data_IF_128432296341
#
_entry.id   IF_128432296341
#
_cell.length_a   1.000
_cell.length_b   1.000
_cell.length_c   1.000
_cell.angle_alpha   90.00
_cell.angle_beta   90.00
_cell.angle_gamma   90.00
#
_symmetry.space_group_name_H-M   'P 1'
#
loop_
_entity.id
_entity.type
_entity.pdbx_description
1 polymer ?
#
# COMPACT_ATOMS: atom_id res chain seq x y z
N UNK A 1 12.13 10.15 -3.66
CA UNK A 1 12.46 8.62 -2.03
C UNK A 1 13.05 7.60 -3.13
N UNK A 2 13.84 6.60 -2.92
CA UNK A 2 14.45 5.38 -3.05
C UNK A 2 13.61 4.33 -2.92
N UNK A 3 13.80 3.45 -4.01
CA UNK A 3 13.00 2.23 -3.60
C UNK A 3 12.69 1.34 -2.36
N UNK A 4 11.40 0.60 -1.63
CA UNK A 4 11.58 -0.21 -0.43
C UNK A 4 10.81 -1.42 -0.58
N UNK A 5 10.81 -1.73 -0.05
CA UNK A 5 9.99 -3.16 0.17
C UNK A 5 9.02 -3.51 1.48
N UNK A 6 7.89 -3.62 1.04
CA UNK A 6 7.11 -3.54 2.55
C UNK A 6 6.37 -4.44 2.53
N UNK A 7 7.06 -5.15 3.56
CA UNK A 7 5.92 -6.69 4.21
C UNK A 7 4.15 -6.69 4.79
N UNK A 8 3.75 -7.58 4.47
CA UNK A 8 2.71 -6.92 4.74
C UNK A 8 2.27 -8.29 5.78
N UNK A 9 2.16 -7.56 7.08
CA UNK A 9 1.92 -8.22 8.22
C UNK A 9 0.21 -8.33 8.44
N UNK A 10 -0.37 -9.08 7.65
CA UNK A 10 -1.73 -9.96 7.27
C UNK A 10 -1.77 -11.07 8.64
N UNK A 11 -1.08 -10.58 9.77
CA UNK A 11 -1.02 -11.76 11.34
C UNK A 11 -2.45 -11.23 12.03
N UNK A 12 -3.18 -12.36 12.59
CA UNK A 12 -4.26 -12.44 13.51
C UNK A 12 -4.24 -11.88 14.51
N UNK A 13 -2.77 -11.70 15.16
CA UNK A 13 -2.59 -11.08 16.72
C UNK A 13 -1.61 -10.66 16.87
N UNK A 14 -1.71 -9.56 17.90
CA UNK A 14 -0.06 -9.08 18.43
C UNK A 14 0.67 -9.86 18.35
N UNK A 15 0.65 -10.90 19.02
CA UNK A 15 1.62 -11.53 19.40
C UNK A 15 2.78 -12.40 18.54
N UNK A 16 1.82 -12.87 17.87
CA UNK A 16 2.23 -13.64 15.84
C UNK A 16 3.06 -12.41 15.06
N UNK A 17 2.71 -10.87 15.15
CA UNK A 17 2.66 -9.80 14.64
C UNK A 17 4.12 -9.83 15.07
N UNK A 18 3.92 -9.72 16.36
CA UNK A 18 5.61 -9.16 17.24
C UNK A 18 6.38 -9.90 16.94
N UNK A 19 6.52 -11.44 17.28
CA UNK A 19 7.13 -12.62 17.30
C UNK A 19 7.98 -12.60 16.03
N UNK A 20 7.28 -12.23 14.94
CA UNK A 20 7.52 -12.10 13.19
C UNK A 20 8.90 -10.89 13.18
N UNK A 21 8.25 -9.87 13.95
CA UNK A 21 9.20 -8.71 13.99
C UNK A 21 10.76 -8.82 14.45
N UNK A 22 10.09 -9.18 15.60
CA UNK A 22 12.02 -9.75 16.70
C UNK A 22 12.71 -10.55 15.90
N UNK A 23 12.16 -11.42 14.89
CA UNK A 23 13.49 -12.34 14.30
C UNK A 23 14.05 -10.99 13.03
N UNK A 24 13.78 -9.90 12.57
CA UNK A 24 14.73 -8.18 12.27
C UNK A 24 15.20 -7.53 12.98
N UNK A 25 16.66 -8.56 13.84
CA UNK A 25 17.66 -8.03 14.25
C UNK A 25 18.23 -6.72 13.45
N UNK A 26 18.67 -6.92 12.33
CA UNK A 26 20.17 -6.06 11.43
C UNK A 26 18.51 -4.72 10.87
N UNK A 27 18.26 -5.24 9.65
CA UNK A 27 17.46 -4.39 8.61
C UNK A 27 15.78 -4.33 9.23
N UNK A 28 15.39 -3.21 9.81
CA UNK A 28 13.62 -3.43 10.16
C UNK A 28 13.17 -2.84 8.99
N UNK A 29 12.64 -4.07 8.14
CA UNK A 29 11.37 -4.08 7.37
C UNK A 29 10.66 -3.02 7.51
N UNK A 30 10.13 -2.16 6.38
CA UNK A 30 8.90 -1.39 6.46
C UNK A 30 7.54 -2.68 6.13
N UNK A 31 6.86 -1.91 7.32
CA UNK A 31 5.86 -2.96 7.00
C UNK A 31 3.86 -2.82 6.68
N UNK A 32 3.92 -3.44 6.34
CA UNK A 32 1.98 -2.66 6.17
C UNK A 32 1.35 -3.63 7.33
N UNK A 33 0.05 -2.71 7.94
CA UNK A 33 -0.60 -3.50 9.16
C UNK A 33 -1.98 -2.69 7.85
N UNK A 34 -2.71 -3.80 7.68
CA UNK A 34 -4.32 -4.46 7.25
C UNK A 34 -5.18 -3.86 8.00
N UNK A 35 -6.63 -3.92 7.52
CA UNK A 35 -7.68 -4.16 8.42
C UNK A 35 -7.66 -4.88 9.58
N UNK A 36 -7.35 -6.47 9.45
CA UNK A 36 -7.77 -7.53 10.53
C UNK A 36 -6.99 -7.25 11.64
N UNK A 37 -5.46 -6.72 11.43
CA UNK A 37 -4.58 -6.54 12.61
C UNK A 37 -5.22 -5.19 13.05
N UNK A 38 -5.17 -4.57 12.80
CA UNK A 38 -5.52 -3.33 13.41
C UNK A 38 -6.77 -2.89 13.75
N UNK A 39 -8.06 -3.84 13.35
CA UNK A 39 -9.38 -4.06 14.06
C UNK A 39 -9.33 -4.97 15.54
N UNK A 40 -8.53 -5.84 15.45
CA UNK A 40 -8.42 -6.86 16.24
C UNK A 40 -7.35 -6.07 17.65
N UNK A 41 -6.48 -5.29 16.94
CA UNK A 41 -5.50 -4.67 18.02
C UNK A 41 -5.58 -2.78 18.47
N UNK A 42 -5.77 -2.22 17.67
CA UNK A 42 -6.27 -0.92 17.67
C UNK A 42 -4.95 -0.06 17.98
N UNK A 43 -4.96 0.99 18.07
CA UNK A 43 -3.68 1.87 17.20
C UNK A 43 -2.64 1.34 18.70
N UNK A 44 -2.54 0.64 19.79
CA UNK A 44 -1.73 0.08 20.39
C UNK A 44 -0.85 -0.61 19.22
N UNK A 45 -0.72 -1.26 18.35
CA UNK A 45 -0.10 -2.47 17.63
C UNK A 45 0.86 -1.50 16.56
N UNK A 46 0.27 0.06 16.37
CA UNK A 46 0.81 0.81 15.50
C UNK A 46 2.32 1.36 16.41
N UNK A 47 1.47 1.58 17.63
CA UNK A 47 2.77 2.26 18.72
C UNK A 47 4.07 1.27 19.01
N UNK A 48 3.17 0.13 19.00
CA UNK A 48 4.40 -0.73 19.54
C UNK A 48 5.24 -1.07 18.40
N UNK A 49 5.05 -1.31 17.15
CA UNK A 49 5.95 -1.70 15.83
C UNK A 49 6.54 -0.24 15.60
N UNK A 50 6.25 0.86 15.88
CA UNK A 50 6.81 2.23 15.47
C UNK A 50 8.05 2.14 16.59
N UNK A 51 7.99 2.05 17.88
CA UNK A 51 9.16 1.81 19.46
C UNK A 51 9.85 0.69 18.61
N UNK A 52 9.69 -0.22 17.86
CA UNK A 52 10.64 -1.37 17.39
C UNK A 52 11.23 -0.72 16.40
N UNK A 53 11.07 0.73 15.86
CA UNK A 53 11.80 1.46 14.31
C UNK A 53 11.58 1.04 13.64
N UNK A 54 10.55 0.04 13.11
CA UNK A 54 9.88 -0.05 11.67
C UNK A 54 9.21 1.14 11.20
N UNK A 55 9.03 1.15 10.33
CA UNK A 55 8.30 2.30 9.15
C UNK A 55 7.05 1.53 9.01
N UNK A 56 5.76 2.24 8.97
CA UNK A 56 4.47 1.93 8.86
C UNK A 56 3.47 2.30 7.50
N UNK A 57 2.96 1.47 6.59
CA UNK A 57 2.11 1.58 5.53
C UNK A 57 1.02 1.27 6.28
N UNK A 58 -0.30 1.88 7.36
CA UNK A 58 -1.56 2.02 7.82
C UNK A 58 -2.40 1.58 6.47
N UNK A 59 -2.62 0.82 5.98
CA UNK A 59 -3.96 0.06 4.73
C UNK A 59 -5.17 -0.10 5.42
N UNK A 60 -6.04 0.94 5.40
CA UNK A 60 -7.35 0.76 5.81
C UNK A 60 -7.98 1.13 4.96
N UNK A 61 -7.64 1.48 3.78
CA UNK A 61 -8.79 1.67 2.69
C UNK A 61 -9.69 2.71 2.83
N UNK A 62 -9.81 3.67 3.30
CA UNK A 62 -11.25 4.81 3.89
C UNK A 62 -12.05 4.84 2.95
N UNK A 63 -13.19 4.50 3.02
CA UNK A 63 -14.08 4.87 1.82
C UNK A 63 -15.51 5.35 2.34
N UNK A 64 -15.85 6.94 2.78
CA UNK A 64 -16.56 7.37 3.22
C UNK A 64 -17.49 8.51 3.04
N UNK A 65 -17.88 9.27 3.22
CA UNK A 65 -18.68 10.86 3.23
C UNK A 65 -17.38 11.74 3.09
N UNK A 66 -16.68 13.16 2.36
CA UNK A 66 -15.78 13.58 2.96
C UNK A 66 -15.53 13.91 3.98
N UNK A 67 -16.70 14.35 4.96
CA UNK A 67 -16.37 14.85 5.96
C UNK A 67 -16.00 13.58 7.44
N UNK A 68 -16.71 12.67 6.97
CA UNK A 68 -16.03 11.19 7.56
C UNK A 68 -14.50 10.94 7.29
N UNK A 69 -14.59 10.88 5.81
CA UNK A 69 -13.19 10.45 5.82
C UNK A 69 -11.95 11.61 6.52
N UNK A 70 -12.31 12.83 6.02
CA UNK A 70 -11.67 14.01 6.87
C UNK A 70 -11.32 13.80 8.40
N UNK A 71 -12.64 13.59 9.23
CA UNK A 71 -12.30 13.34 10.99
C UNK A 71 -11.32 11.83 10.93
N UNK A 72 -11.43 10.97 10.61
CA UNK A 72 -10.88 9.64 10.21
C UNK A 72 -9.38 9.75 10.23
N UNK A 73 -9.29 10.10 9.05
CA UNK A 73 -7.78 10.74 8.67
C UNK A 73 -6.96 12.21 9.59
N UNK A 74 -7.69 12.96 10.63
CA UNK A 74 -7.05 13.47 11.02
C UNK A 74 -6.78 12.44 12.79
N UNK A 75 -7.85 11.55 13.02
CA UNK A 75 -7.48 10.62 14.10
C UNK A 75 -5.89 9.51 13.91
N UNK A 76 -5.55 9.09 12.29
CA UNK A 76 -4.81 8.64 12.08
C UNK A 76 -3.52 9.45 11.87
N UNK A 77 -3.43 10.72 11.44
CA UNK A 77 -2.36 11.65 11.51
C UNK A 77 -1.71 11.72 12.93
N UNK A 78 -2.19 11.01 13.94
CA UNK A 78 -1.75 11.22 15.18
C UNK A 78 -0.92 9.67 15.40
N UNK A 79 -0.86 8.84 14.75
CA UNK A 79 -0.26 7.45 14.96
C UNK A 79 0.90 7.33 14.23
N UNK A 80 1.88 8.45 14.35
CA UNK A 80 3.22 8.39 13.59
C UNK A 80 3.29 7.40 12.42
N UNK A 81 2.31 7.00 11.63
CA UNK A 81 2.80 6.24 10.64
C UNK A 81 3.60 6.79 9.44
N UNK A 82 3.98 6.33 8.47
CA UNK A 82 4.61 6.68 7.35
C UNK A 82 3.92 7.35 5.85
N UNK A 83 2.84 6.30 6.00
CA UNK A 83 1.99 5.66 4.97
C UNK A 83 0.52 5.59 5.29
N UNK A 84 -0.48 5.99 4.81
CA UNK A 84 -2.04 5.69 4.46
C UNK A 84 -2.52 5.47 3.52
N UNK A 85 -4.11 4.93 3.33
CA UNK A 85 -4.51 5.23 2.20
C UNK A 85 -6.08 5.18 2.32
N UNK A 86 -6.54 5.48 0.88
CA UNK A 86 -8.06 5.86 0.72
C UNK A 86 -8.79 5.04 -0.36
N UNK A 87 -9.81 4.52 -0.95
CA UNK A 87 -10.33 4.55 -2.21
C UNK A 87 -10.49 5.52 -3.19
N UNK A 88 -9.61 5.32 -4.33
CA UNK A 88 -9.52 6.53 -5.40
C UNK A 88 -11.34 6.84 -5.88
N UNK A 89 -12.26 5.89 -5.52
CA UNK A 89 -13.69 5.27 -6.19
C UNK A 89 -14.14 6.60 -5.52
N UNK A 90 -14.03 6.95 -4.10
CA UNK A 90 -14.81 8.00 -3.21
C UNK A 90 -14.35 9.60 -3.62
N UNK A 91 -14.07 9.78 -5.23
CA UNK A 91 -14.45 11.09 -5.80
C UNK A 91 -12.62 11.98 -5.43
N UNK A 92 -12.63 13.25 -6.01
CA UNK A 92 -11.76 14.31 -5.60
C UNK A 92 -12.02 14.78 -4.52
N UNK A 93 -13.37 15.17 -3.92
CA UNK A 93 -13.93 15.81 -3.08
C UNK A 93 -13.35 15.01 -1.96
N UNK A 94 -13.97 13.73 -1.59
CA UNK A 94 -13.07 13.09 -0.77
C UNK A 94 -11.89 12.93 -0.43
N UNK A 95 -11.10 12.68 -1.26
CA UNK A 95 -9.52 12.66 -1.71
C UNK A 95 -9.19 14.13 -1.12
N UNK A 96 -9.50 14.94 -1.79
CA UNK A 96 -9.26 16.46 -0.55
C UNK A 96 -9.31 16.72 1.17
N UNK A 97 -10.41 15.97 0.97
CA UNK A 97 -10.89 16.21 2.66
C UNK A 97 -9.86 15.21 3.46
N UNK A 98 -9.76 14.05 2.84
CA UNK A 98 -8.73 13.49 3.29
C UNK A 98 -7.49 13.72 3.51
N UNK A 99 -6.88 14.82 3.20
CA UNK A 99 -5.55 15.09 2.67
C UNK A 99 -5.59 16.76 3.65
N UNK A 100 -6.80 17.35 4.07
CA UNK A 100 -6.71 18.27 4.74
C UNK A 100 -6.88 17.35 6.26
N UNK A 101 -8.09 16.64 6.37
CA UNK A 101 -7.52 16.09 8.07
C UNK A 101 -6.38 15.34 8.50
N UNK A 102 -6.01 14.55 7.03
CA UNK A 102 -4.32 14.20 7.62
C UNK A 102 -3.15 15.08 7.87
N UNK A 103 -3.30 16.35 7.39
CA UNK A 103 -2.29 17.38 7.63
C UNK A 103 -2.51 17.69 9.05
N UNK A 104 -1.19 17.96 9.63
CA UNK A 104 -1.19 18.70 11.55
C UNK A 104 -1.11 19.67 11.34
N UNK A 105 -1.01 20.68 12.37
CA UNK A 105 -1.13 22.10 12.51
C UNK A 105 0.44 22.82 11.68
N UNK A 106 1.19 21.69 12.16
CA UNK A 106 3.04 22.40 11.53
C UNK A 106 2.87 22.24 10.10
N UNK A 107 1.78 21.64 9.37
CA UNK A 107 2.37 21.17 7.80
C UNK A 107 2.35 19.99 7.39
N UNK A 108 3.24 19.23 9.11
CA UNK A 108 3.57 17.66 8.68
C UNK A 108 2.11 16.53 8.32
N UNK A 109 2.55 15.75 7.70
CA UNK A 109 1.51 14.82 7.20
C UNK A 109 1.96 13.30 6.93
N UNK A 110 1.69 12.09 7.46
CA UNK A 110 1.72 10.71 6.55
C UNK A 110 1.85 10.92 5.05
N UNK A 111 2.46 9.97 4.12
CA UNK A 111 2.01 10.15 2.62
C UNK A 111 0.94 9.51 2.22
N UNK A 112 0.03 10.11 1.82
CA UNK A 112 -1.59 9.62 1.77
C UNK A 112 -1.71 9.18 0.22
N UNK A 113 -2.02 7.76 -0.49
CA UNK A 113 -2.26 7.14 -1.50
C UNK A 113 -3.51 6.81 -1.45
N UNK A 114 -3.91 6.66 -2.68
CA UNK A 114 -5.38 6.07 -3.01
C UNK A 114 -5.35 4.49 -4.00
N UNK A 115 -6.02 3.52 -3.36
CA UNK A 115 -6.36 2.76 -4.23
C UNK A 115 -7.33 2.88 -5.54
N UNK A 116 -6.73 2.36 -6.63
CA UNK A 116 -7.24 2.30 -7.83
C UNK A 116 -8.10 1.09 -8.14
N UNK A 117 -8.22 0.11 -8.69
CA UNK A 117 -8.88 -1.02 -8.87
C UNK A 117 -8.07 -1.53 -8.22
N UNK A 118 -8.62 -3.24 -7.50
CA UNK A 118 -7.97 -4.01 -6.40
C UNK A 118 -7.36 -5.14 -7.48
N UNK A 119 -6.14 -5.54 -7.35
CA UNK A 119 -5.63 -6.96 -7.86
C UNK A 119 -6.10 -8.14 -8.01
N UNK A 120 -7.96 -8.06 -7.50
CA UNK A 120 -8.88 -9.44 -7.56
C UNK A 120 -9.64 -8.75 -8.30
N UNK A 121 -10.31 -7.72 -8.74
CA UNK A 121 -10.95 -7.17 -9.91
C UNK A 121 -10.46 -7.33 -11.20
N UNK A 122 -11.22 -8.16 -11.87
CA UNK A 122 -11.04 -8.18 -13.55
C UNK A 122 -12.00 -7.48 -14.19
N UNK A 123 -12.02 -7.33 -15.72
CA UNK A 123 -12.95 -6.71 -16.46
C UNK A 123 -14.01 -7.08 -16.20
N UNK A 124 -14.96 -8.31 -16.29
CA UNK A 124 -16.00 -8.89 -16.19
C UNK A 124 -16.89 -8.32 -14.54
N UNK A 125 -15.79 -8.33 -13.67
CA UNK A 125 -16.48 -8.07 -12.06
C UNK A 125 -16.65 -6.28 -12.29
N UNK A 126 -16.06 -5.60 -12.91
CA UNK A 126 -15.78 -4.27 -12.99
C UNK A 126 -16.78 -4.11 -13.61
N UNK A 127 -17.26 -4.93 -15.25
CA UNK A 127 -18.65 -4.11 -16.04
C UNK A 127 -19.48 -4.92 -15.03
N UNK A 128 -19.73 -5.67 -14.66
CA UNK A 128 -21.38 -6.11 -14.14
C UNK A 128 -21.45 -6.38 -12.70
N UNK A 129 -20.74 -6.27 -11.96
CA UNK A 129 -20.63 -5.92 -10.58
C UNK A 129 -20.58 -4.32 -9.87
N UNK A 130 -19.63 -3.43 -10.82
CA UNK A 130 -19.54 -1.90 -10.31
C UNK A 130 -20.10 -1.05 -11.89
N UNK A 131 -20.86 -1.38 -12.96
CA UNK A 131 -21.13 -1.15 -14.06
C UNK A 131 -20.28 0.11 -14.52
N UNK A 132 -18.94 -0.19 -14.60
CA UNK A 132 -18.19 0.44 -15.34
C UNK A 132 -17.43 -0.21 -16.34
N UNK A 133 -17.65 0.45 -17.57
CA UNK A 133 -17.76 0.18 -19.20
C UNK A 133 -16.46 0.10 -19.78
N UNK A 134 -15.82 1.02 -18.79
CA UNK A 134 -14.79 1.49 -19.86
C UNK A 134 -13.33 0.29 -19.82
N UNK A 135 -12.31 0.43 -19.99
CA UNK A 135 -10.88 -1.00 -20.11
C UNK A 135 -10.29 -0.70 -18.69
N UNK A 136 -10.27 -1.57 -18.25
CA UNK A 136 -9.59 -1.10 -16.62
C UNK A 136 -8.69 -0.60 -16.41
N UNK A 137 -7.40 -0.79 -17.52
CA UNK A 137 -6.36 0.38 -17.61
C UNK A 137 -6.41 1.60 -17.60
N UNK A 138 -8.15 2.31 -18.48
CA UNK A 138 -7.96 3.54 -18.34
C UNK A 138 -9.09 4.08 -17.64
N UNK A 139 -9.62 2.75 -17.18
CA UNK A 139 -10.17 3.21 -15.34
C UNK A 139 -9.17 3.48 -14.15
N UNK A 140 -8.08 2.83 -14.04
CA UNK A 140 -6.59 3.24 -13.19
C UNK A 140 -6.08 4.34 -13.94
N UNK A 141 -5.69 4.69 -14.73
CA UNK A 141 -5.01 5.79 -15.33
C UNK A 141 -6.05 7.17 -14.60
N UNK A 142 -7.50 6.71 -15.09
CA UNK A 142 -8.30 7.97 -14.56
C UNK A 142 -8.39 8.52 -13.05
N UNK A 143 -8.67 7.31 -12.27
CA UNK A 143 -8.10 6.86 -10.71
C UNK A 143 -6.93 7.78 -9.98
N UNK A 144 -5.87 7.37 -10.83
CA UNK A 144 -4.48 7.70 -10.92
C UNK A 144 -4.42 9.58 -11.56
N UNK A 145 -5.01 9.48 -12.51
CA UNK A 145 -5.19 11.39 -12.49
C UNK A 145 -5.87 12.29 -11.50
N UNK A 146 -6.90 11.78 -10.90
CA UNK A 146 -7.77 12.12 -10.12
C UNK A 146 -6.91 12.18 -8.83
N UNK A 147 -6.62 11.34 -8.40
CA UNK A 147 -5.79 11.25 -7.37
C UNK A 147 -4.57 12.20 -7.14
N UNK A 148 -3.71 12.88 -8.68
CA UNK A 148 -2.57 13.18 -8.52
C UNK A 148 -3.24 14.39 -8.36
N UNK A 149 -4.54 15.06 -9.16
CA UNK A 149 -5.59 16.52 -9.47
C UNK A 149 -5.83 16.74 -7.67
N UNK A 150 -6.33 15.46 -6.91
CA UNK A 150 -6.60 16.31 -5.55
C UNK A 150 -5.59 16.45 -4.38
N UNK A 151 -4.25 16.50 -4.69
CA UNK A 151 -3.35 16.63 -3.85
C UNK A 151 -2.22 15.46 -3.11
N UNK A 152 -2.62 14.35 -3.74
CA UNK A 152 -2.21 12.64 -3.01
C UNK A 152 -0.78 12.66 -3.90
N UNK A 153 0.21 11.64 -2.99
CA UNK A 153 1.23 11.49 -3.22
C UNK A 153 1.51 10.42 -4.19
N UNK A 154 0.48 9.60 -4.36
CA UNK A 154 0.64 8.14 -5.08
C UNK A 154 -0.36 7.20 -4.86
N UNK A 155 -0.67 6.21 -5.32
CA UNK A 155 -1.53 5.29 -5.75
C UNK A 155 -1.23 3.72 -5.34
N UNK A 156 -2.12 3.21 -4.96
CA UNK A 156 -1.65 1.55 -5.41
C UNK A 156 -2.27 0.55 -6.43
N UNK A 157 -1.70 0.42 -7.29
CA UNK A 157 -1.96 -0.27 -8.57
C UNK A 157 -1.42 -1.55 -8.72
N UNK A 158 -1.81 -1.90 -9.90
CA UNK A 158 -0.89 -3.95 -10.25
C UNK A 158 0.41 -3.40 -10.44
N UNK A 159 1.35 -4.08 -10.41
CA UNK A 159 2.66 -3.70 -10.82
C UNK A 159 2.95 -3.22 -12.39
N UNK A 160 2.58 -4.08 -13.17
CA UNK A 160 1.96 -3.97 -14.89
C UNK A 160 1.71 -2.18 -15.01
N UNK A 161 1.15 -1.36 -14.35
CA UNK A 161 0.33 -0.15 -14.30
C UNK A 161 1.30 0.84 -13.94
N UNK A 162 2.99 0.51 -13.24
CA UNK A 162 3.05 1.81 -12.54
C UNK A 162 4.15 2.29 -13.76
N UNK A 163 4.74 1.79 -14.69
CA UNK A 163 5.39 2.87 -15.70
C UNK A 163 4.23 3.59 -16.42
N UNK A 164 2.92 3.14 -17.05
CA UNK A 164 1.87 4.37 -17.41
C UNK A 164 1.63 5.01 -16.38
N UNK A 165 1.89 4.72 -15.32
CA UNK A 165 1.18 5.91 -14.19
C UNK A 165 2.51 7.53 -13.85
N UNK A 166 3.58 6.24 -14.11
CA UNK A 166 4.57 7.54 -14.05
C UNK A 166 4.77 8.39 -15.74
N UNK A 167 3.93 7.71 -16.79
CA UNK A 167 3.91 8.54 -18.04
C UNK A 167 3.23 9.70 -17.99
N UNK A 168 1.76 9.43 -17.10
CA UNK A 168 0.30 10.32 -16.85
C UNK A 168 1.02 11.12 -15.96
N UNK A 169 1.04 10.75 -14.55
CA UNK A 169 1.35 11.54 -13.42
C UNK A 169 2.65 12.18 -13.34
N UNK A 170 3.86 11.32 -13.72
CA UNK A 170 5.14 12.14 -13.13
C UNK A 170 5.38 11.07 -12.57
N UNK A 171 7.25 11.38 -12.57
CA UNK A 171 7.96 10.42 -11.89
C UNK A 171 7.79 10.45 -10.23
N UNK A 172 7.01 11.82 -9.68
CA UNK A 172 7.16 12.03 -8.45
C UNK A 172 5.88 11.84 -7.75
N UNK A 173 4.81 10.79 -8.49
CA UNK A 173 3.86 10.48 -8.26
C UNK A 173 4.16 9.03 -7.88
N UNK A 174 3.94 8.73 -6.60
CA UNK A 174 4.30 6.90 -6.11
C UNK A 174 3.34 5.90 -6.76
N UNK A 175 3.91 5.06 -6.73
CA UNK A 175 3.45 3.70 -7.41
C UNK A 175 3.94 2.64 -5.83
N UNK A 176 2.91 2.41 -5.59
CA UNK A 176 2.62 1.03 -4.14
C UNK A 176 2.31 -0.14 -5.04
N UNK A 177 2.97 -1.26 -4.78
CA UNK A 177 2.52 -2.10 -6.19
C UNK A 177 2.30 -3.72 -5.14
N UNK A 178 1.57 -4.14 -4.83
CA UNK A 178 0.72 -5.15 -4.47
C UNK A 178 1.12 -6.83 -5.01
N UNK A 179 1.12 -8.29 -4.97
CA UNK A 179 0.83 -9.08 -6.09
C UNK A 179 2.01 -9.39 -6.43
N UNK A 180 3.61 -9.02 -5.47
CA UNK A 180 4.82 -9.79 -6.10
C UNK A 180 5.10 -11.06 -5.49
N UNK A 181 5.64 -12.16 -6.20
CA UNK A 181 5.70 -13.21 -5.61
C UNK A 181 7.65 -13.55 -6.16
N UNK A 182 8.00 -14.16 -5.61
CA UNK A 182 9.45 -15.04 -6.22
C UNK A 182 9.38 -15.49 -7.83
N UNK A 183 9.96 -16.38 -8.12
CA UNK A 183 9.47 -16.74 -9.98
C UNK A 183 9.43 -18.13 -9.61
N UNK A 184 10.31 -18.64 -8.32
CA UNK A 184 9.98 -19.94 -8.01
C UNK A 184 8.88 -20.04 -6.76
N UNK A 185 7.79 -19.22 -6.93
CA UNK A 185 7.37 -19.26 -5.54
C UNK A 185 5.39 -18.99 -6.30
N UNK A 186 4.71 -19.68 -5.21
CA UNK A 186 3.41 -19.99 -5.64
C UNK A 186 2.42 -18.81 -5.37
N UNK A 187 1.53 -18.74 -6.91
CA UNK A 187 1.22 -17.37 -7.33
C UNK A 187 -0.14 -17.18 -6.38
N UNK A 188 -0.84 -18.41 -5.25
CA UNK A 188 -1.92 -18.63 -4.68
C UNK A 188 -3.05 -17.57 -5.36
N UNK A 189 -3.59 -16.59 -4.46
CA UNK A 189 -5.01 -16.05 -4.59
C UNK A 189 -4.87 -14.82 -5.79
N UNK A 190 -3.48 -14.33 -6.59
CA UNK A 190 -2.91 -13.21 -6.94
C UNK A 190 -3.43 -13.92 -8.27
N UNK A 191 -4.03 -13.09 -9.16
CA UNK A 191 -4.70 -13.00 -10.34
C UNK A 191 -3.56 -11.77 -11.72
N UNK A 192 -2.68 -11.26 -10.81
CA UNK A 192 -2.04 -10.25 -11.66
C UNK A 192 -0.36 -10.40 -10.89
N UNK A 193 0.25 -11.13 -10.97
CA UNK A 193 1.64 -11.24 -10.15
C UNK A 193 2.85 -10.67 -10.96
N UNK A 194 3.76 -10.75 -10.58
CA UNK A 194 5.30 -10.09 -11.14
C UNK A 194 6.51 -10.53 -10.15
N UNK A 195 7.57 -10.49 -10.83
CA UNK A 195 8.73 -10.99 -9.40
C UNK A 195 9.50 -9.79 -9.04
N UNK A 196 10.34 -9.48 -8.25
CA UNK A 196 10.51 -7.99 -7.18
C UNK A 196 11.61 -7.35 -8.61
N UNK A 197 12.27 -8.32 -9.50
CA UNK A 197 13.14 -7.67 -10.07
C UNK A 197 12.22 -6.86 -11.86
N UNK A 198 11.29 -8.16 -11.88
CA UNK A 198 10.27 -7.21 -12.91
C UNK A 198 9.32 -5.68 -12.65
N UNK A 199 9.17 -6.19 -11.18
CA UNK A 199 8.24 -4.53 -10.59
C UNK A 199 9.84 -3.45 -10.58
N UNK A 200 10.63 -3.70 -10.37
CA UNK A 200 11.99 -2.54 -10.31
C UNK A 200 12.13 -1.98 -11.66
N UNK A 201 12.42 -2.90 -12.90
CA UNK A 201 12.09 -2.61 -14.08
C UNK A 201 11.09 -1.71 -14.93
N UNK A 202 9.97 -2.16 -14.65
CA UNK A 202 9.11 -1.71 -15.05
C UNK A 202 8.63 0.10 -13.93
N UNK A 203 9.29 0.05 -13.08
CA UNK A 203 9.85 1.29 -12.53
C UNK A 203 8.74 1.54 -11.06
N UNK A 204 8.17 0.27 -10.55
CA UNK A 204 7.45 0.46 -9.10
C UNK A 204 8.52 1.41 -8.36
N UNK A 205 7.79 1.82 -7.34
CA UNK A 205 8.38 2.29 -6.25
C UNK A 205 8.88 1.75 -4.86
N UNK A 206 7.35 1.08 -5.11
CA UNK A 206 7.27 0.34 -3.25
C UNK A 206 6.54 -1.17 -4.20
N UNK A 207 6.99 -2.22 -3.44
CA UNK A 207 6.44 -3.33 -3.59
C UNK A 207 6.00 -3.66 -1.99
N UNK A 208 5.06 -4.10 -2.38
CA UNK A 208 4.08 -4.83 -1.10
C UNK A 208 3.88 -6.47 -1.42
N UNK A 209 4.77 -7.50 -0.58
CA UNK A 209 5.07 -8.97 -0.55
C UNK A 209 4.19 -9.42 1.24
N UNK A 210 3.45 -10.50 0.70
CA UNK A 210 3.10 -10.93 1.94
C UNK A 210 3.61 -12.05 2.44
N UNK A 211 2.61 -13.34 2.04
CA UNK A 211 3.29 -14.51 2.34
C UNK A 211 4.78 -15.26 2.18
N UNK A 212 4.97 -15.26 0.59
CA UNK A 212 6.75 -15.38 0.30
C UNK A 212 7.61 -14.96 1.24
N UNK A 213 6.86 -13.81 1.95
CA UNK A 213 8.19 -13.61 3.05
C UNK A 213 7.40 -14.34 4.54
N UNK A 214 6.43 -13.92 5.03
CA UNK A 214 5.63 -13.80 5.99
C UNK A 214 5.65 -15.81 6.00
N UNK A 215 5.53 -16.49 5.50
CA UNK A 215 5.17 -17.88 5.07
C UNK A 215 6.62 -18.47 5.23
N UNK A 216 7.68 -18.05 4.62
CA UNK A 216 8.67 -18.60 4.61
C UNK A 216 9.32 -19.19 5.53
N UNK A 217 10.18 -20.43 5.59
CA UNK A 217 11.02 -21.24 6.46
C UNK A 217 12.19 -20.02 7.07
N UNK A 218 12.45 -19.33 6.18
CA UNK A 218 13.62 -18.07 7.09
C UNK A 218 13.14 -17.01 6.51
N UNK A 219 12.50 -16.22 7.22
CA UNK A 219 11.67 -14.76 6.66
C UNK A 219 12.70 -13.52 6.57
N UNK A 220 13.98 -13.53 7.42
CA UNK A 220 14.93 -12.53 7.19
C UNK A 220 15.24 -12.93 6.10
N UNK A 221 16.10 -14.36 5.15
CA UNK A 221 16.83 -14.32 4.08
C UNK A 221 15.74 -14.17 3.01
N UNK A 222 14.37 -13.98 3.14
CA UNK A 222 13.25 -14.26 1.87
C UNK A 222 12.90 -12.78 1.89
N UNK A 223 12.76 -11.75 3.11
CA UNK A 223 12.93 -10.50 3.15
C UNK A 223 14.73 -10.11 2.20
N UNK A 224 15.98 -9.87 2.75
CA UNK A 224 16.87 -9.54 1.80
C UNK A 224 17.04 -10.17 0.40
N UNK A 225 16.66 -11.45 0.12
CA UNK A 225 16.46 -11.53 -1.06
C UNK A 225 15.35 -10.81 -1.76
N UNK A 226 14.47 -10.27 -1.16
CA UNK A 226 13.45 -9.44 -2.22
C UNK A 226 14.06 -7.81 -2.05
N UNK A 227 14.92 -7.60 -1.25
CA UNK A 227 15.66 -6.30 -0.88
C UNK A 227 16.60 -5.96 -2.13
N UNK A 228 17.43 -6.96 -2.13
CA UNK A 228 18.32 -7.29 -3.59
C UNK A 228 17.91 -7.39 -4.52
N UNK A 229 17.00 -8.01 -4.84
CA UNK A 229 15.57 -8.40 -6.50
C UNK A 229 15.34 -6.64 -6.99
N UNK A 230 14.70 -5.80 -5.65
CA UNK A 230 13.89 -5.25 -5.84
C UNK A 230 14.60 -3.87 -5.72
N UNK A 231 15.17 -3.27 -5.01
CA UNK A 231 16.32 -2.36 -4.39
C UNK A 231 17.58 -2.13 -4.87
N UNK A 232 18.46 -2.96 -4.74
CA UNK A 232 20.14 -3.22 -5.15
C UNK A 232 19.59 -2.94 -6.69
#
# INVERSE_FOLDING_TARGET
MGKDVIVACDFASREATLNFLDKFTGRKPFVKIGMELYYAEGPAIVKEIKARGHKIFLDLKLHDIPNTVKKAMSVLSRLDVDITNLHAAGTKNMMRAALEGLTREDGTRPLLIAVTQLTSTDQESMENDLMIHAPIDEVVMHYAACAEEAGLDGIVCSPLEAGKVHEKCGKHFLTITPGVRFADGDVGDQKRVMTPAAAKAIGSDYIVVGRPITAASDPVAAYERCVAEFCD
#
